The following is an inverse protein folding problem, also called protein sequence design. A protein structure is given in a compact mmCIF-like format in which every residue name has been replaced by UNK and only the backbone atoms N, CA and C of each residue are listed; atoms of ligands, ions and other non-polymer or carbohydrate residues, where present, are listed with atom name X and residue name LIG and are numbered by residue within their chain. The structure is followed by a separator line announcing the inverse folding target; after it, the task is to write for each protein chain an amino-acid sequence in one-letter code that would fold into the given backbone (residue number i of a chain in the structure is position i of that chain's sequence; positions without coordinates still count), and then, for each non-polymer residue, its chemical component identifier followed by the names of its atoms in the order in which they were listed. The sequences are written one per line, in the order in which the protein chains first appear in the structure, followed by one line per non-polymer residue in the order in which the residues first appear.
data_IF_847596919039
#
_entry.id   IF_847596919039
#
_cell.length_a   1.000
_cell.length_b   1.000
_cell.length_c   1.000
_cell.angle_alpha   90.00
_cell.angle_beta   90.00
_cell.angle_gamma   90.00
#
_symmetry.space_group_name_H-M   'P 1'
#
loop_
_entity.id
_entity.type
_entity.pdbx_description
1 polymer ?
#
# COMPACT_ATOMS: atom_id res chain seq x y z
N UNK A 1 -31.03 8.37 -5.12
CA UNK A 1 -30.78 6.99 -5.11
C UNK A 1 -30.35 6.85 -3.95
N UNK A 2 -30.33 6.28 -2.71
CA UNK A 2 -28.88 6.25 -1.78
C UNK A 2 -28.23 4.81 -2.30
N UNK A 3 -26.63 5.21 -2.54
CA UNK A 3 -25.41 4.33 -2.65
C UNK A 3 -25.15 3.96 -1.68
N UNK A 4 -25.38 2.86 -1.21
CA UNK A 4 -24.32 2.50 0.05
C UNK A 4 -22.66 2.41 -0.53
N UNK A 5 -22.07 3.14 0.57
CA UNK A 5 -20.67 3.40 0.12
C UNK A 5 -19.94 1.69 0.94
N UNK A 6 -18.81 0.95 0.14
CA UNK A 6 -17.87 0.49 0.75
C UNK A 6 -16.84 0.34 2.12
N UNK A 7 -16.70 0.16 2.78
CA UNK A 7 -15.95 0.21 3.80
C UNK A 7 -14.21 0.32 3.13
N UNK A 8 -13.52 1.43 3.18
CA UNK A 8 -11.63 1.23 3.56
C UNK A 8 -11.13 0.57 4.46
N UNK A 9 -11.01 -0.62 4.44
CA UNK A 9 -10.43 -1.53 5.44
C UNK A 9 -8.61 -0.97 5.76
N UNK A 10 -7.99 -1.10 7.28
CA UNK A 10 -6.51 -1.22 6.75
C UNK A 10 -5.69 -2.48 6.10
N UNK A 11 -4.35 -1.95 6.21
CA UNK A 11 -4.05 -3.45 5.17
C UNK A 11 -3.66 -4.55 5.84
N UNK A 12 -3.43 -5.47 5.51
CA UNK A 12 -3.30 -6.45 6.24
C UNK A 12 -2.14 -6.87 7.38
N UNK A 13 -2.75 -7.08 8.90
CA UNK A 13 -2.27 -7.33 9.84
C UNK A 13 -1.63 -8.64 9.73
N UNK A 14 -0.60 -8.84 9.92
CA UNK A 14 0.10 -10.12 10.68
C UNK A 14 0.56 -10.01 12.29
N UNK A 15 -0.08 -11.32 12.37
CA UNK A 15 -0.23 -11.31 14.23
C UNK A 15 0.80 -12.77 14.85
N UNK A 16 0.76 -12.53 15.85
CA UNK A 16 1.56 -14.38 16.46
C UNK A 16 0.73 -14.33 17.78
N UNK A 17 0.82 -15.42 18.37
CA UNK A 17 0.45 -15.22 19.76
C UNK A 17 1.09 -15.03 20.80
N UNK A 18 1.32 -14.05 22.25
CA UNK A 18 2.19 -13.72 22.89
C UNK A 18 2.93 -15.10 22.95
N UNK A 19 2.64 -16.42 23.01
CA UNK A 19 3.65 -17.53 23.42
C UNK A 19 4.14 -18.05 22.38
N UNK A 20 4.09 -17.21 21.39
CA UNK A 20 4.73 -17.62 20.16
C UNK A 20 5.66 -16.75 19.69
N UNK A 21 6.14 -15.45 19.98
CA UNK A 21 6.35 -14.53 20.18
C UNK A 21 7.53 -14.53 21.01
N UNK A 22 6.66 -14.80 22.38
CA UNK A 22 8.39 -15.02 23.35
C UNK A 22 8.77 -16.22 22.97
N UNK A 23 8.76 -17.22 22.52
CA UNK A 23 9.55 -18.60 21.61
C UNK A 23 10.63 -18.26 21.05
N UNK A 24 9.81 -16.88 19.94
CA UNK A 24 10.79 -16.66 18.62
C UNK A 24 11.17 -15.53 18.59
N UNK A 25 11.15 -14.73 19.75
CA UNK A 25 11.53 -13.04 19.72
C UNK A 25 13.26 -12.83 19.30
N UNK A 26 14.06 -13.95 19.54
CA UNK A 26 15.34 -13.64 19.05
C UNK A 26 15.71 -13.43 17.66
N UNK A 27 14.52 -14.06 16.74
CA UNK A 27 14.62 -14.32 15.73
C UNK A 27 14.08 -13.57 14.70
N UNK A 28 12.71 -12.99 15.85
CA UNK A 28 11.55 -11.70 14.86
C UNK A 28 12.87 -10.41 14.80
N UNK A 29 13.33 -10.46 16.08
CA UNK A 29 14.45 -9.06 16.41
C UNK A 29 14.89 -9.07 15.57
N UNK A 30 15.90 -10.04 15.00
CA UNK A 30 16.70 -10.27 14.12
C UNK A 30 16.16 -9.80 12.78
N UNK A 31 15.42 -9.60 12.74
CA UNK A 31 14.88 -9.22 11.22
C UNK A 31 13.94 -7.63 10.86
N UNK A 32 14.79 -7.02 12.19
CA UNK A 32 14.10 -5.71 12.52
C UNK A 32 12.78 -5.39 12.54
N UNK A 33 12.12 -6.56 13.21
CA UNK A 33 10.44 -6.43 13.21
C UNK A 33 10.46 -6.18 14.75
N UNK A 34 9.24 -5.13 14.70
CA UNK A 34 9.50 -4.30 15.83
C UNK A 34 8.13 -4.98 16.28
N UNK A 35 7.52 -5.58 17.52
CA UNK A 35 6.45 -5.98 18.25
C UNK A 35 5.70 -5.04 18.55
N UNK A 36 4.38 -4.90 18.02
CA UNK A 36 3.05 -4.30 18.69
C UNK A 36 2.28 -4.95 19.73
N UNK A 37 2.00 -4.75 21.00
CA UNK A 37 1.10 -5.75 22.05
C UNK A 37 -0.39 -5.15 21.77
N UNK A 38 -0.94 -5.71 20.92
CA UNK A 38 -2.84 -5.18 20.79
C UNK A 38 -3.27 -5.95 22.15
N UNK A 39 -4.43 -5.26 22.81
CA UNK A 39 -5.13 -6.07 24.10
C UNK A 39 -6.73 -6.31 22.80
N UNK A 40 -7.24 -6.77 22.39
CA UNK A 40 -8.45 -6.84 22.13
C UNK A 40 -9.57 -7.80 23.73
N UNK A 41 -11.00 -7.78 23.36
CA UNK A 41 -11.98 -7.68 24.50
C UNK A 41 -11.70 -9.07 24.93
N UNK A 42 -11.27 -10.07 24.40
CA UNK A 42 -10.95 -11.49 24.79
C UNK A 42 -9.68 -12.05 24.50
N UNK A 43 -8.89 -11.09 23.93
CA UNK A 43 -7.82 -11.81 23.66
C UNK A 43 -6.27 -11.10 23.45
N UNK A 44 -5.12 -11.00 23.77
CA UNK A 44 -4.00 -10.47 23.25
C UNK A 44 -3.14 -11.02 22.23
N UNK A 45 -3.28 -9.72 21.06
CA UNK A 45 -2.25 -10.70 20.28
C UNK A 45 -1.22 -9.68 20.12
N UNK A 46 0.21 -10.07 19.09
CA UNK A 46 1.89 -9.61 19.21
C UNK A 46 1.77 -9.55 17.86
N UNK A 47 0.84 -7.89 17.58
CA UNK A 47 1.16 -7.39 15.99
C UNK A 47 2.51 -7.37 15.51
N UNK A 48 3.16 -8.21 14.26
CA UNK A 48 4.07 -7.50 13.82
C UNK A 48 4.63 -6.35 12.83
N UNK A 49 5.47 -5.57 12.91
CA UNK A 49 5.56 -3.82 12.52
C UNK A 49 6.87 -4.17 11.57
N UNK A 50 6.92 -3.05 10.78
CA UNK A 50 8.28 -2.48 10.00
C UNK A 50 8.43 -1.64 10.65
N UNK A 51 10.10 -1.13 11.25
CA UNK A 51 10.45 0.06 12.01
C UNK A 51 10.19 1.54 11.18
N UNK A 52 9.64 2.49 11.31
CA UNK A 52 9.12 3.22 11.36
C UNK A 52 9.29 4.79 12.15
N UNK A 53 10.06 5.84 11.59
CA UNK A 53 10.78 7.55 11.74
C UNK A 53 9.53 7.42 12.90
N UNK A 54 8.13 7.82 12.19
CA UNK A 54 7.23 7.93 12.49
C UNK A 54 6.27 6.58 13.84
N UNK A 55 6.93 7.09 15.21
CA UNK A 55 6.16 5.94 16.03
C UNK A 55 4.88 5.45 15.47
N UNK A 56 3.57 6.82 15.25
CA UNK A 56 2.28 6.31 15.32
C UNK A 56 2.14 5.90 13.63
N UNK A 57 2.99 5.73 13.07
CA UNK A 57 2.53 4.95 11.41
C UNK A 57 2.42 4.00 11.57
N UNK A 58 1.33 3.28 10.55
CA UNK A 58 0.96 1.72 10.44
C UNK A 58 2.08 1.33 9.03
N UNK A 59 2.84 0.88 9.98
CA UNK A 59 4.40 0.18 8.94
C UNK A 59 3.75 -1.75 9.25
N UNK A 60 2.50 -2.19 8.40
CA UNK A 60 2.34 -3.72 8.56
C UNK A 60 3.39 -4.49 7.86
N UNK A 61 3.60 -5.73 8.11
CA UNK A 61 4.89 -6.04 7.11
C UNK A 61 4.56 -6.31 5.89
N UNK A 62 5.62 -6.50 4.62
CA UNK A 62 5.27 -6.34 3.61
C UNK A 62 5.18 -7.76 2.66
N UNK A 63 4.26 -7.92 1.75
CA UNK A 63 4.42 -9.48 1.41
C UNK A 63 5.77 -9.98 0.37
N UNK A 64 6.79 -9.21 0.52
CA UNK A 64 8.20 -9.85 0.56
C UNK A 64 8.51 -10.60 1.92
N UNK A 65 8.17 -10.02 3.12
CA UNK A 65 8.44 -10.58 4.39
C UNK A 65 7.72 -11.98 4.29
N UNK A 66 6.35 -12.34 4.25
CA UNK A 66 6.16 -13.36 4.47
C UNK A 66 5.52 -14.21 3.50
N UNK A 67 5.24 -15.54 3.36
CA UNK A 67 5.13 -16.40 2.47
C UNK A 67 3.97 -17.51 2.74
N UNK A 68 2.91 -17.47 1.31
CA UNK A 68 1.35 -17.50 1.44
C UNK A 68 1.43 -18.86 0.97
N UNK A 69 1.41 -20.20 1.61
CA UNK A 69 1.22 -21.37 0.97
C UNK A 69 0.40 -22.33 1.40
N UNK A 70 -0.34 -23.06 0.92
CA UNK A 70 -1.68 -24.16 0.81
C UNK A 70 -2.14 -23.39 2.12
N UNK A 71 -2.61 -22.45 2.08
CA UNK A 71 -3.39 -21.38 3.07
C UNK A 71 -3.16 -21.13 4.34
N UNK A 72 -1.77 -21.00 4.35
CA UNK A 72 -0.80 -21.03 5.86
C UNK A 72 -0.32 -19.81 5.52
N UNK A 73 0.70 -18.88 5.92
CA UNK A 73 0.73 -17.91 5.75
C UNK A 73 2.06 -17.64 7.16
N UNK A 74 3.59 -17.46 6.67
CA UNK A 74 4.44 -17.91 7.32
C UNK A 74 5.33 -16.71 7.18
N UNK A 75 6.31 -16.72 8.14
CA UNK A 75 7.36 -15.16 8.21
C UNK A 75 8.31 -16.39 7.66
N UNK A 76 9.08 -14.79 6.30
CA UNK A 76 9.43 -15.44 5.47
C UNK A 76 10.85 -16.00 5.94
N UNK A 77 11.37 -17.54 5.39
CA UNK A 77 12.75 -17.67 6.00
C UNK A 77 12.86 -18.35 7.28
N UNK A 78 11.64 -18.81 8.27
CA UNK A 78 11.53 -19.22 9.11
C UNK A 78 10.27 -20.02 9.27
N UNK A 79 9.57 -20.99 10.24
CA UNK A 79 8.77 -21.88 10.43
C UNK A 79 7.64 -21.00 11.37
N UNK A 80 7.42 -19.87 11.06
CA UNK A 80 6.44 -19.25 12.15
C UNK A 80 5.12 -19.10 11.63
N UNK A 81 4.46 -19.61 11.90
CA UNK A 81 3.14 -19.58 11.17
C UNK A 81 2.54 -18.03 11.66
N UNK A 82 1.46 -17.15 10.93
CA UNK A 82 1.11 -15.73 11.32
C UNK A 82 -0.14 -16.01 11.02
N UNK A 83 -0.88 -15.40 12.14
CA UNK A 83 -2.45 -15.20 11.12
C UNK A 83 -2.37 -13.44 11.01
N UNK A 84 -3.35 -13.89 9.87
CA UNK A 84 -3.45 -12.74 9.45
C UNK A 84 -4.98 -12.05 9.33
N UNK A 85 -4.60 -10.83 9.33
CA UNK A 85 -6.22 -10.05 9.72
C UNK A 85 -6.49 -9.34 8.79
N UNK A 86 -7.56 -8.33 8.23
CA UNK A 86 -8.13 -7.13 7.34
C UNK A 86 -9.12 -6.33 8.31
N UNK A 87 -8.87 -5.78 8.73
CA UNK A 87 -9.70 -4.83 10.04
C UNK A 87 -10.20 -3.32 9.25
N UNK A 88 -11.29 -3.05 9.89
CA UNK A 88 -11.45 -1.47 9.72
C UNK A 88 -10.68 -0.49 10.44
N UNK A 89 -10.20 0.52 9.75
CA UNK A 89 -9.04 0.95 10.84
C UNK A 89 -9.29 2.07 11.31
N UNK A 90 -8.71 1.98 12.77
CA UNK A 90 -8.63 2.43 13.60
C UNK A 90 -7.85 2.82 14.32
N UNK A 91 -7.84 3.92 15.18
CA UNK A 91 -6.86 4.56 16.13
C UNK A 91 -6.22 3.92 17.28
N UNK A 92 -7.16 2.67 18.05
CA UNK A 92 -6.79 1.80 19.23
C UNK A 92 -5.97 0.33 18.21
N UNK A 93 -6.18 0.24 16.87
CA UNK A 93 -5.72 -0.35 16.54
C UNK A 93 -4.04 -0.19 15.84
N UNK A 94 -3.96 1.08 16.24
CA UNK A 94 -2.87 1.71 15.12
C UNK A 94 -2.58 1.21 13.76
N UNK A 95 -3.89 1.13 12.70
CA UNK A 95 -3.97 0.64 11.72
C UNK A 95 -4.58 1.45 10.90
N UNK A 96 -4.42 2.85 11.16
CA UNK A 96 -4.99 4.13 10.26
C UNK A 96 -3.83 4.36 8.97
N UNK A 97 -3.99 4.83 7.78
CA UNK A 97 -3.38 5.07 6.98
C UNK A 97 -3.58 6.57 7.34
N UNK A 98 -2.16 8.08 7.62
CA UNK A 98 -2.41 8.96 7.19
C UNK A 98 -2.85 9.41 5.76
N UNK A 99 -3.38 10.04 5.36
CA UNK A 99 -4.04 10.91 3.91
C UNK A 99 -2.68 11.82 4.31
N UNK A 100 -2.40 12.86 4.91
CA UNK A 100 -1.05 13.48 4.53
C UNK A 100 -0.01 13.18 4.66
N UNK A 101 0.07 12.15 5.34
CA UNK A 101 1.78 11.22 4.90
C UNK A 101 1.61 10.96 3.76
N UNK A 102 0.52 10.08 3.21
CA UNK A 102 0.60 9.86 1.44
C UNK A 102 0.35 10.88 0.48
N UNK A 103 0.10 11.92 0.77
CA UNK A 103 0.44 13.30 -0.01
C UNK A 103 1.56 13.47 0.06
N UNK A 104 2.29 13.85 1.25
CA UNK A 104 3.97 14.16 1.65
C UNK A 104 4.50 13.09 0.23
N UNK A 105 4.27 11.70 0.70
CA UNK A 105 4.98 10.80 -0.04
C UNK A 105 5.02 10.28 -1.53
N UNK A 106 3.78 10.73 -1.67
CA UNK A 106 3.42 10.81 -3.50
C UNK A 106 2.29 11.24 -3.99
N UNK A 107 2.29 11.96 -3.34
CA UNK A 107 1.31 13.56 -4.13
C UNK A 107 -0.41 13.28 -4.14
N UNK A 108 -0.69 14.64 -3.93
CA UNK A 108 -2.73 14.15 -3.59
C UNK A 108 -3.19 13.69 -5.15
N UNK A 109 -2.12 13.60 -6.36
CA UNK A 109 -3.06 13.13 -7.18
C UNK A 109 -2.48 11.60 -7.18
N UNK A 110 -1.82 10.90 -6.87
CA UNK A 110 -1.23 9.59 -6.37
C UNK A 110 -2.22 9.27 -5.70
N UNK A 111 -2.87 9.80 -4.67
CA UNK A 111 -4.02 9.08 -3.81
C UNK A 111 -5.02 9.24 -4.27
N UNK A 112 -5.34 10.60 -5.27
CA UNK A 112 -7.11 10.68 -5.69
C UNK A 112 -7.19 9.72 -6.61
N UNK A 113 -6.20 9.38 -7.51
CA UNK A 113 -6.17 8.91 -8.64
C UNK A 113 -5.94 6.57 -7.88
N UNK A 114 -5.13 6.58 -6.77
CA UNK A 114 -5.50 5.35 -6.15
C UNK A 114 -6.74 4.88 -5.33
N UNK A 115 -7.69 5.97 -4.85
CA UNK A 115 -9.35 5.87 -4.41
C UNK A 115 -10.12 5.77 -5.48
N UNK A 116 -9.68 6.21 -6.67
CA UNK A 116 -10.78 6.05 -7.60
C UNK A 116 -10.35 4.91 -8.71
N UNK A 117 -9.39 4.42 -8.68
CA UNK A 117 -9.07 2.86 -8.96
C UNK A 117 -8.65 1.50 -8.39
N UNK A 118 -9.40 1.90 -6.72
CA UNK A 118 -9.43 0.76 -5.92
C UNK A 118 -10.58 -0.11 -6.07
N UNK A 119 -11.61 1.00 -7.22
CA UNK A 119 -12.86 -0.06 -7.65
C UNK A 119 -14.11 0.38 -6.96
N UNK A 120 -15.06 -0.30 -7.50
CA UNK A 120 -16.23 0.26 -6.88
C UNK A 120 -16.90 0.67 -6.15
N UNK A 121 -17.26 2.16 -5.64
CA UNK A 121 -17.59 2.69 -4.08
C UNK A 121 -18.45 1.75 -3.20
N UNK A 122 -18.64 1.09 -3.66
CA UNK A 122 -20.33 -0.28 -3.01
C UNK A 122 -19.81 -1.44 -2.18
N UNK A 123 -18.01 -1.63 -2.57
CA UNK A 123 -17.26 -2.98 -2.39
C UNK A 123 -16.43 -2.33 -1.08
N UNK A 124 -15.71 -3.31 -0.57
CA UNK A 124 -15.10 -3.07 0.91
C UNK A 124 -13.90 -3.67 0.38
N UNK A 125 -12.77 -2.60 0.40
CA UNK A 125 -11.43 -3.23 -0.21
C UNK A 125 -10.51 -2.79 0.90
N UNK A 126 -9.47 -3.49 0.85
CA UNK A 126 -8.42 -3.04 2.04
C UNK A 126 -7.16 -2.16 1.41
N UNK A 127 -6.97 -1.31 2.29
CA UNK A 127 -6.05 -0.23 1.50
C UNK A 127 -4.38 -1.13 1.21
N UNK A 128 -3.69 -0.78 0.65
CA UNK A 128 -2.45 -1.41 -0.36
C UNK A 128 -1.77 -0.47 -0.72
N UNK A 129 -0.27 0.31 0.08
CA UNK A 129 0.41 0.68 -0.04
C UNK A 129 1.13 0.50 -1.82
N UNK A 130 1.14 -0.69 -1.72
CA UNK A 130 1.72 -0.89 -2.96
C UNK A 130 1.05 -0.45 -4.59
N UNK A 131 -0.41 -0.24 -4.51
CA UNK A 131 -1.47 0.38 -5.00
C UNK A 131 -1.40 1.76 -5.37
N UNK A 132 -0.95 2.20 -4.29
CA UNK A 132 -0.47 3.64 -4.28
C UNK A 132 0.88 4.04 -5.32
N UNK A 133 1.57 3.57 -4.60
CA UNK A 133 2.87 3.11 -5.67
C UNK A 133 2.93 3.09 -6.53
N UNK A 134 2.14 2.35 -7.46
CA UNK A 134 1.75 1.43 -8.83
C UNK A 134 1.59 2.72 -9.65
N UNK A 135 0.18 3.59 -8.47
CA UNK A 135 0.02 4.73 -9.19
C UNK A 135 0.59 6.09 -9.45
N UNK A 136 1.40 6.25 -8.46
CA UNK A 136 2.47 7.49 -8.50
C UNK A 136 3.75 6.75 -9.88
N UNK A 137 4.28 5.76 -9.74
CA UNK A 137 4.94 5.38 -11.03
C UNK A 137 3.93 5.37 -11.97
N UNK A 138 2.85 5.38 -12.33
CA UNK A 138 2.16 5.34 -13.52
C UNK A 138 2.41 6.82 -13.59
N UNK A 139 2.16 7.80 -13.14
CA UNK A 139 2.03 9.55 -12.93
C UNK A 139 3.45 10.09 -13.58
N UNK A 140 4.46 9.27 -13.22
CA UNK A 140 5.85 9.40 -13.27
C UNK A 140 6.26 9.32 -14.64
N UNK A 141 5.44 7.87 -15.42
CA UNK A 141 5.66 7.73 -16.84
C UNK A 141 4.66 8.71 -17.50
N UNK A 142 3.62 9.28 -17.21
CA UNK A 142 2.89 10.23 -18.15
C UNK A 142 3.37 11.69 -18.07
N UNK A 143 4.33 11.81 -16.73
CA UNK A 143 4.95 13.41 -17.04
C UNK A 143 5.56 13.25 -17.90
N UNK A 144 6.86 12.03 -17.98
CA UNK A 144 7.95 11.77 -18.64
C UNK A 144 7.63 12.24 -20.26
N UNK A 145 6.30 11.34 -20.75
CA UNK A 145 5.49 11.91 -21.96
C UNK A 145 5.38 13.28 -22.59
N UNK A 146 5.58 13.99 -21.67
CA UNK A 146 4.98 15.25 -22.18
C UNK A 146 6.22 16.15 -21.76
N UNK A 147 6.81 16.30 -20.27
CA UNK A 147 7.62 16.81 -19.93
C UNK A 147 9.07 16.00 -20.23
N UNK A 148 10.46 16.63 -20.60
CA UNK A 148 11.57 16.87 -20.26
C UNK A 148 12.18 16.96 -18.80
N UNK A 149 12.20 15.59 -18.27
CA UNK A 149 12.40 15.73 -16.80
C UNK A 149 14.36 15.62 -16.67
N UNK A 150 14.82 15.93 -17.70
CA UNK A 150 16.56 16.28 -17.55
C UNK A 150 16.83 17.49 -17.80
N UNK A 151 15.42 18.55 -18.13
CA UNK A 151 15.79 20.05 -18.17
C UNK A 151 15.89 20.64 -16.97
N UNK A 152 16.69 21.99 -16.71
CA UNK A 152 16.29 22.35 -15.31
C UNK A 152 15.42 23.00 -15.16
N UNK A 153 14.35 23.21 -16.40
CA UNK A 153 13.20 24.08 -16.00
C UNK A 153 12.18 22.95 -16.56
N UNK A 154 10.79 22.99 -16.10
CA UNK A 154 9.87 22.51 -16.81
C UNK A 154 9.42 22.90 -18.43
N UNK A 155 9.93 21.92 -19.63
CA UNK A 155 9.86 22.15 -20.78
C UNK A 155 9.10 21.19 -21.21
N UNK A 156 8.86 21.08 -22.35
CA UNK A 156 7.91 20.34 -23.09
C UNK A 156 9.13 18.97 -23.68
N UNK A 157 8.97 17.37 -23.59
CA UNK A 157 9.29 16.83 -24.34
C UNK A 157 9.92 16.82 -25.85
N UNK A 158 11.42 16.98 -26.33
CA UNK A 158 11.51 17.10 -28.05
C UNK A 158 10.27 16.11 -28.98
N UNK A 159 9.55 15.36 -28.35
CA UNK A 159 8.87 14.37 -28.80
C UNK A 159 7.27 14.67 -29.08
N UNK A 160 7.28 15.81 -28.41
CA UNK A 160 5.64 16.61 -28.52
C UNK A 160 6.04 17.75 -29.36
N UNK A 161 5.47 17.55 -30.17
CA UNK A 161 5.47 18.47 -31.89
C UNK A 161 3.77 18.83 -31.72
N UNK A 162 3.52 19.52 -32.34
CA UNK A 162 2.49 20.44 -32.90
C UNK A 162 2.10 20.07 -34.43
N UNK A 163 1.55 18.73 -34.41
CA UNK A 163 1.68 18.33 -36.22
C UNK A 163 0.33 17.55 -35.66
N UNK A 164 -0.28 17.37 -37.24
CA UNK A 164 -1.39 16.94 -37.36
C UNK A 164 -0.75 15.01 -37.47
N UNK A 165 -1.33 14.26 -36.51
CA UNK A 165 -1.41 13.11 -36.18
C UNK A 165 -1.45 12.47 -37.77
N UNK A 166 0.02 11.44 -38.11
CA UNK A 166 -0.31 10.36 -39.00
C UNK A 166 -1.33 9.16 -39.27
N UNK A 167 -1.68 8.42 -40.03
CA UNK A 167 -2.42 7.80 -40.30
C UNK A 167 -2.55 6.48 -39.33
N UNK A 168 -1.50 5.85 -38.74
CA UNK A 168 -1.49 5.07 -37.74
C UNK A 168 -1.55 5.59 -36.80
N UNK A 169 -1.24 6.38 -35.96
CA UNK A 169 -1.71 7.56 -34.86
C UNK A 169 -2.96 7.63 -34.95
N UNK A 170 -3.75 8.10 -35.65
CA UNK A 170 -5.02 7.96 -35.87
C UNK A 170 -5.83 7.06 -35.45
N UNK A 171 -5.62 5.84 -36.12
CA UNK A 171 -6.16 4.50 -36.12
C UNK A 171 -5.62 4.19 -34.48
N UNK A 172 -4.99 4.54 -33.51
CA UNK A 172 -4.25 4.63 -32.32
C UNK A 172 -5.58 5.24 -31.25
N UNK A 173 -5.70 6.56 -31.69
CA UNK A 173 -6.51 7.60 -31.41
C UNK A 173 -7.57 7.24 -31.15
N UNK A 174 -8.43 6.70 -32.39
CA UNK A 174 -9.82 6.42 -32.73
C UNK A 174 -10.22 4.88 -32.34
N UNK A 175 -9.26 4.16 -31.60
CA UNK A 175 -9.58 2.72 -30.77
C UNK A 175 -9.64 2.95 -29.14
N UNK A 176 -9.24 3.95 -29.12
CA UNK A 176 -9.27 4.61 -27.31
C UNK A 176 -10.43 5.27 -27.35
#
# INVERSE_FOLDING_TARGET
KLVNQGMILGDTDYSVSPEVFERHRPAIESMGIIPLVLKTDDTEIVALRNPSRDPDAYCPLTEEQVVKEKGKVTLKGTAIELNCRTDKMSKSRKNVVNPDQVVNDYGADSLRLYEMFMGPLEQVKPWQMNGVEGVYRFLGRVWRLMIDDRAENVVLASSVVDAAPAADQLRVLHKT
#
